data_IF_186422782083
#
_entry.id   IF_186422782083
#
_cell.length_a   1.000
_cell.length_b   1.000
_cell.length_c   1.000
_cell.angle_alpha   90.00
_cell.angle_beta   90.00
_cell.angle_gamma   90.00
#
_symmetry.space_group_name_H-M   'P 1'
#
loop_
_entity.id
_entity.type
_entity.pdbx_description
1 polymer ?
#
# COMPACT_ATOMS: atom_id res chain seq x y z
N UNK A 1 -56.72 -38.85 47.13
CA UNK A 1 -56.03 -38.82 45.54
C UNK A 1 -54.64 -38.12 45.87
N UNK A 2 -53.92 -38.61 45.09
CA UNK A 2 -51.99 -39.09 45.27
C UNK A 2 -51.40 -37.26 44.96
N UNK A 3 -51.00 -36.90 46.53
CA UNK A 3 -49.54 -35.70 46.48
C UNK A 3 -48.33 -35.94 45.84
N UNK A 4 -48.01 -34.88 45.53
CA UNK A 4 -47.05 -34.92 45.11
C UNK A 4 -45.58 -34.72 46.28
N UNK A 5 -44.30 -35.32 45.84
CA UNK A 5 -43.28 -35.39 47.20
C UNK A 5 -41.99 -34.79 46.39
N UNK A 6 -41.87 -33.72 46.57
CA UNK A 6 -40.33 -33.00 46.28
C UNK A 6 -39.58 -33.69 47.02
N UNK A 7 -37.96 -34.41 46.76
CA UNK A 7 -37.17 -34.14 47.78
C UNK A 7 -35.85 -34.48 47.33
N UNK A 8 -34.85 -33.39 47.68
CA UNK A 8 -33.62 -32.92 47.41
C UNK A 8 -32.74 -34.13 47.03
N UNK A 9 -31.50 -33.31 46.18
CA UNK A 9 -30.31 -33.83 45.89
C UNK A 9 -29.31 -33.52 47.63
N UNK A 10 -28.01 -34.53 47.82
CA UNK A 10 -27.47 -33.85 47.59
C UNK A 10 -25.88 -35.21 46.58
N UNK A 11 -25.27 -34.93 45.94
CA UNK A 11 -23.80 -34.93 45.86
C UNK A 11 -22.88 -36.38 46.36
N UNK A 12 -22.28 -36.63 45.67
CA UNK A 12 -20.77 -37.27 46.02
C UNK A 12 -21.07 -38.83 46.02
N UNK A 13 -20.19 -39.68 44.85
CA UNK A 13 -19.31 -40.86 44.41
C UNK A 13 -19.18 -40.58 43.10
N UNK A 14 -18.04 -39.65 42.92
CA UNK A 14 -17.09 -39.99 41.84
C UNK A 14 -16.23 -40.71 42.23
N UNK A 15 -16.08 -41.82 41.76
CA UNK A 15 -15.29 -42.83 41.57
C UNK A 15 -15.69 -44.47 40.94
N UNK A 16 -15.71 -44.75 39.90
CA UNK A 16 -15.60 -45.81 39.32
C UNK A 16 -15.40 -45.52 38.07
N UNK A 17 -14.33 -45.41 37.31
CA UNK A 17 -13.07 -45.16 36.50
C UNK A 17 -13.23 -46.88 35.61
N UNK A 18 -13.32 -46.62 34.42
CA UNK A 18 -12.58 -47.64 33.29
C UNK A 18 -12.92 -49.64 32.86
N UNK A 19 -13.99 -48.81 32.24
CA UNK A 19 -13.68 -49.80 30.73
C UNK A 19 -14.55 -48.79 29.62
N UNK A 20 -13.51 -47.72 29.22
CA UNK A 20 -14.31 -47.68 27.47
C UNK A 20 -12.81 -47.97 26.68
N UNK A 21 -12.89 -49.10 25.78
CA UNK A 21 -12.36 -49.45 24.72
C UNK A 21 -12.16 -48.34 23.94
N UNK A 22 -10.87 -47.91 23.48
CA UNK A 22 -10.50 -46.67 22.51
C UNK A 22 -10.58 -47.41 21.22
N UNK A 23 -11.64 -46.58 20.32
CA UNK A 23 -11.34 -46.45 18.93
C UNK A 23 -10.20 -46.18 18.94
N UNK A 24 -9.50 -46.88 18.54
CA UNK A 24 -8.10 -46.35 18.15
C UNK A 24 -7.62 -45.71 16.89
N UNK A 25 -6.63 -44.89 16.93
CA UNK A 25 -6.35 -43.63 15.95
C UNK A 25 -5.55 -44.35 15.40
N UNK A 26 -6.10 -45.52 14.36
CA UNK A 26 -5.31 -46.45 13.40
C UNK A 26 -4.84 -45.95 12.17
N UNK A 27 -4.06 -44.75 12.19
CA UNK A 27 -4.00 -44.05 11.54
C UNK A 27 -3.91 -44.93 9.93
N UNK A 28 -3.02 -45.89 10.06
CA UNK A 28 -3.21 -46.59 8.84
C UNK A 28 -4.70 -47.16 8.76
N UNK A 29 -5.70 -47.49 9.48
CA UNK A 29 -7.05 -48.12 8.98
C UNK A 29 -7.88 -46.57 8.25
N UNK A 30 -6.96 -45.59 8.59
CA UNK A 30 -7.63 -43.81 8.35
C UNK A 30 -7.50 -43.93 7.00
N UNK A 31 -6.09 -44.48 6.87
CA UNK A 31 -5.55 -43.77 5.14
C UNK A 31 -5.81 -44.89 4.14
N UNK A 32 -6.49 -45.93 5.01
CA UNK A 32 -6.80 -47.23 3.65
C UNK A 32 -8.42 -46.68 3.54
N UNK A 33 -9.00 -46.08 4.05
CA UNK A 33 -9.97 -45.36 4.17
C UNK A 33 -10.16 -44.07 2.90
N UNK A 34 -9.35 -43.29 3.51
CA UNK A 34 -8.55 -42.34 2.34
C UNK A 34 -8.23 -42.48 1.23
N UNK A 35 -7.42 -43.72 0.61
CA UNK A 35 -7.37 -44.39 -0.24
C UNK A 35 -8.36 -45.09 -1.22
N UNK A 36 -9.44 -45.47 -0.40
CA UNK A 36 -10.35 -46.16 -0.74
C UNK A 36 -11.48 -45.52 -1.24
N UNK A 37 -11.44 -43.94 -1.05
CA UNK A 37 -12.54 -42.92 -1.25
C UNK A 37 -11.41 -42.46 -2.46
N UNK A 38 -10.98 -42.63 -2.80
CA UNK A 38 -10.26 -41.78 -4.04
C UNK A 38 -9.49 -42.76 -4.84
N UNK A 39 -10.20 -44.49 -5.17
CA UNK A 39 -9.99 -45.59 -5.67
C UNK A 39 -10.20 -45.14 -6.88
N UNK A 40 -9.48 -44.51 -8.22
CA UNK A 40 -9.24 -45.13 -9.66
C UNK A 40 -9.76 -43.79 -10.77
N UNK A 41 -9.53 -42.70 -10.81
CA UNK A 41 -9.43 -42.05 -11.80
C UNK A 41 -7.78 -41.75 -12.26
N UNK A 42 -7.69 -42.45 -12.68
CA UNK A 42 -6.12 -42.46 -13.92
C UNK A 42 -5.72 -41.03 -14.01
N UNK A 43 -6.18 -40.18 -14.53
CA UNK A 43 -6.71 -38.99 -14.52
C UNK A 43 -5.64 -37.57 -13.84
N UNK A 44 -6.87 -38.36 -12.63
CA UNK A 44 -6.71 -37.79 -11.36
C UNK A 44 -5.15 -37.92 -10.91
N UNK A 45 -4.93 -39.29 -10.73
CA UNK A 45 -3.76 -39.27 -10.11
C UNK A 45 -2.56 -39.25 -11.10
N UNK A 46 -2.44 -38.67 -12.55
CA UNK A 46 -1.91 -38.39 -13.03
C UNK A 46 -1.62 -37.02 -12.98
N UNK A 47 -2.80 -36.28 -13.25
CA UNK A 47 -2.61 -34.47 -12.75
C UNK A 47 -1.92 -33.78 -11.42
N UNK A 48 -1.95 -35.30 -10.27
CA UNK A 48 -1.45 -35.05 -8.96
C UNK A 48 0.34 -35.15 -8.90
N UNK A 49 0.61 -36.18 -9.96
CA UNK A 49 1.82 -36.47 -9.56
C UNK A 49 2.59 -35.78 -11.19
N UNK A 50 1.95 -35.07 -11.80
CA UNK A 50 2.13 -34.00 -12.89
C UNK A 50 3.50 -32.94 -12.12
N UNK A 51 4.39 -32.57 -12.57
CA UNK A 51 5.72 -31.98 -11.88
C UNK A 51 5.16 -30.60 -11.70
N UNK A 52 4.55 -29.81 -10.62
CA UNK A 52 4.55 -28.42 -10.77
C UNK A 52 5.50 -27.93 -10.89
N UNK A 53 5.27 -27.00 -12.14
CA UNK A 53 6.13 -26.10 -13.23
C UNK A 53 6.42 -24.68 -11.93
N UNK A 54 7.56 -25.00 -10.83
CA UNK A 54 7.29 -24.07 -9.37
C UNK A 54 8.42 -23.24 -10.46
N UNK A 55 8.32 -21.52 -10.70
CA UNK A 55 9.19 -21.01 -11.36
C UNK A 55 10.54 -20.78 -9.80
N UNK A 56 11.10 -21.36 -10.15
CA UNK A 56 12.38 -20.95 -9.03
C UNK A 56 13.17 -19.34 -8.65
N UNK A 57 13.00 -18.69 -10.00
CA UNK A 57 12.94 -17.40 -9.60
C UNK A 57 11.89 -16.76 -8.49
N UNK A 58 10.43 -17.59 -8.37
CA UNK A 58 9.62 -16.71 -7.82
C UNK A 58 9.68 -17.79 -6.23
N UNK A 59 10.26 -18.85 -6.09
CA UNK A 59 10.20 -19.44 -4.65
C UNK A 59 11.14 -19.26 -3.73
N UNK A 60 11.78 -18.54 -4.26
CA UNK A 60 13.19 -17.55 -3.38
C UNK A 60 12.23 -16.70 -2.57
N UNK A 61 11.41 -15.69 -3.45
CA UNK A 61 11.01 -14.36 -2.98
C UNK A 61 9.65 -14.87 -2.00
N UNK A 62 9.42 -15.99 -1.72
CA UNK A 62 7.86 -16.62 -1.31
C UNK A 62 8.59 -17.16 0.05
N UNK A 63 9.77 -17.37 0.61
CA UNK A 63 10.20 -18.08 1.51
C UNK A 63 10.57 -17.25 2.47
N UNK A 64 11.09 -18.14 3.96
CA UNK A 64 11.23 -17.13 5.48
C UNK A 64 12.68 -16.86 4.96
N UNK A 65 13.43 -16.87 4.09
CA UNK A 65 14.80 -16.42 3.83
C UNK A 65 14.97 -14.89 3.03
N UNK A 66 14.06 -14.46 2.18
CA UNK A 66 13.30 -12.94 1.79
C UNK A 66 13.62 -12.34 2.82
N UNK A 67 14.45 -11.64 3.50
CA UNK A 67 14.72 -10.61 4.44
C UNK A 67 13.29 -9.80 3.77
N UNK A 68 12.29 -9.79 4.38
CA UNK A 68 11.01 -8.92 4.78
C UNK A 68 11.83 -7.37 4.84
N UNK A 69 11.82 -6.44 4.25
CA UNK A 69 12.19 -5.23 4.97
C UNK A 69 11.47 -4.46 6.06
N UNK A 70 11.96 -4.50 6.91
CA UNK A 70 11.25 -3.80 8.65
C UNK A 70 9.71 -3.61 8.51
N UNK A 71 9.02 -4.07 9.10
CA UNK A 71 7.40 -3.95 9.04
C UNK A 71 7.06 -2.75 8.29
N UNK A 72 6.91 -2.39 7.11
CA UNK A 72 6.36 -1.30 6.55
C UNK A 72 5.50 -1.78 6.07
N UNK A 73 4.12 -0.96 5.94
CA UNK A 73 3.06 -1.16 5.04
C UNK A 73 3.07 -1.85 3.73
N UNK A 74 2.05 -2.88 3.07
CA UNK A 74 2.64 -3.21 2.10
C UNK A 74 2.51 -2.86 0.55
N UNK A 75 3.66 -1.83 0.77
CA UNK A 75 3.76 -1.24 -0.92
C UNK A 75 3.76 -2.55 -1.81
N UNK A 76 2.57 -2.43 -2.67
CA UNK A 76 2.55 -3.12 -3.95
C UNK A 76 4.30 -2.70 -4.61
N UNK A 77 4.73 -3.87 -5.58
CA UNK A 77 5.74 -3.53 -5.82
C UNK A 77 5.05 -2.71 -7.55
N UNK A 78 5.81 -1.55 -7.63
CA UNK A 78 5.53 -0.41 -8.88
C UNK A 78 6.30 -1.63 -9.97
N UNK A 79 5.56 -1.95 -10.98
CA UNK A 79 6.48 -2.35 -12.12
C UNK A 79 7.64 -1.03 -12.20
N UNK A 80 8.50 -1.55 -12.94
CA UNK A 80 9.45 -0.51 -13.17
C UNK A 80 9.43 0.55 -14.77
N UNK A 81 9.54 1.84 -13.83
CA UNK A 81 8.92 2.82 -15.07
C UNK A 81 9.05 2.70 -16.32
N UNK A 82 9.99 1.99 -16.64
CA UNK A 82 10.18 1.92 -18.12
C UNK A 82 9.82 1.01 -18.86
N UNK A 83 8.81 -0.35 -18.32
CA UNK A 83 7.89 -1.08 -18.84
C UNK A 83 6.57 -0.66 -19.54
N UNK A 84 6.15 0.55 -19.16
CA UNK A 84 5.05 1.42 -19.84
C UNK A 84 5.20 2.84 -20.58
N UNK A 85 6.43 2.56 -21.07
CA UNK A 85 6.90 4.06 -21.97
C UNK A 85 5.50 4.43 -22.51
N UNK A 86 4.47 4.89 -22.77
CA UNK A 86 3.87 4.64 -23.73
C UNK A 86 2.76 6.44 -23.60
N UNK A 87 2.76 6.81 -24.54
CA UNK A 87 2.34 8.43 -24.80
C UNK A 87 3.25 9.62 -23.80
N UNK A 88 4.29 9.56 -24.99
CA UNK A 88 5.16 11.01 -24.25
C UNK A 88 3.99 12.33 -23.93
N UNK A 89 4.05 12.70 -22.75
CA UNK A 89 2.71 13.63 -22.55
C UNK A 89 3.00 14.68 -23.59
N UNK A 90 2.09 15.80 -24.21
CA UNK A 90 2.09 16.49 -24.96
C UNK A 90 3.07 17.51 -24.99
N UNK A 91 3.98 18.20 -25.79
CA UNK A 91 4.86 18.54 -25.17
C UNK A 91 4.15 20.02 -25.17
N UNK A 92 4.48 20.23 -23.95
CA UNK A 92 4.25 21.17 -22.75
C UNK A 92 5.77 21.84 -22.54
N UNK A 93 5.42 23.27 -22.57
CA UNK A 93 6.20 24.74 -22.75
C UNK A 93 6.95 24.31 -20.84
N UNK A 94 8.06 23.67 -20.37
CA UNK A 94 8.18 23.83 -19.03
C UNK A 94 8.84 24.93 -18.86
N UNK A 95 8.64 25.47 -17.82
CA UNK A 95 9.10 26.39 -16.81
C UNK A 95 9.88 25.61 -16.06
N UNK A 96 11.47 26.24 -16.28
CA UNK A 96 12.50 25.75 -15.22
C UNK A 96 12.00 26.27 -13.78
N UNK A 97 12.34 25.26 -12.75
CA UNK A 97 12.84 25.66 -11.03
C UNK A 97 13.22 26.53 -10.91
N UNK A 98 12.80 27.38 -9.74
CA UNK A 98 14.03 28.38 -9.05
C UNK A 98 15.05 27.43 -8.71
N UNK A 99 16.37 27.75 -8.50
CA UNK A 99 17.47 26.72 -7.92
C UNK A 99 17.32 26.70 -6.57
N UNK A 100 17.32 25.24 -5.75
CA UNK A 100 16.45 24.82 -5.02
C UNK A 100 17.61 25.56 -3.61
N UNK A 101 16.53 25.29 -2.54
CA UNK A 101 16.99 26.02 -1.51
C UNK A 101 17.36 25.31 -0.14
N UNK A 102 17.71 25.09 1.36
CA UNK A 102 17.86 23.70 1.78
C UNK A 102 16.77 23.41 2.49
N UNK A 103 16.65 22.30 2.45
CA UNK A 103 15.16 21.71 2.32
C UNK A 103 15.35 20.71 4.20
N UNK A 104 14.58 21.71 5.03
CA UNK A 104 14.40 21.47 6.14
C UNK A 104 12.55 19.90 5.68
N UNK A 105 11.83 20.11 4.50
CA UNK A 105 10.92 18.97 4.80
C UNK A 105 11.30 17.32 4.04
N UNK A 106 12.75 17.90 3.53
CA UNK A 106 13.68 16.31 3.00
C UNK A 106 13.54 15.54 3.53
N UNK A 107 14.01 15.86 5.15
CA UNK A 107 13.87 14.51 6.31
C UNK A 107 12.48 14.31 6.25
N UNK A 108 11.33 14.62 6.94
CA UNK A 108 10.04 14.26 7.25
C UNK A 108 9.66 13.67 6.10
N UNK A 109 9.41 14.06 5.16
CA UNK A 109 9.33 13.28 3.54
C UNK A 109 9.78 11.76 3.82
N UNK A 110 10.48 11.72 3.87
CA UNK A 110 11.78 10.05 3.59
C UNK A 110 11.58 9.48 4.95
N UNK A 111 10.94 10.18 5.75
CA UNK A 111 10.68 9.15 7.33
C UNK A 111 9.24 8.72 7.40
N UNK A 112 8.83 9.48 6.97
CA UNK A 112 7.02 8.66 6.52
C UNK A 112 6.94 7.58 6.20
N UNK A 113 6.31 6.25 6.89
CA UNK A 113 6.10 5.21 6.58
C UNK A 113 5.09 4.75 5.91
N UNK A 114 3.70 5.95 6.09
CA UNK A 114 2.15 5.75 5.52
C UNK A 114 1.85 6.85 4.92
N UNK A 115 1.44 7.22 3.92
CA UNK A 115 0.48 8.05 3.49
C UNK A 115 -0.29 9.14 4.44
N UNK A 116 -0.62 8.67 5.46
CA UNK A 116 -1.20 9.47 6.57
C UNK A 116 0.21 10.21 7.42
N UNK A 117 1.01 9.31 7.81
CA UNK A 117 2.15 10.09 8.59
C UNK A 117 2.62 11.52 7.11
N UNK A 118 3.18 10.82 6.04
CA UNK A 118 3.30 11.45 4.55
C UNK A 118 2.87 12.60 4.87
N UNK A 119 0.88 12.46 4.87
CA UNK A 119 0.14 13.85 5.07
C UNK A 119 0.66 14.91 5.95
N UNK A 120 0.98 14.02 7.16
CA UNK A 120 1.16 14.71 8.48
C UNK A 120 2.78 15.75 8.49
N UNK A 121 3.49 15.53 7.99
CA UNK A 121 4.78 16.50 7.46
C UNK A 121 4.30 17.76 7.07
N UNK A 122 3.22 18.11 6.42
CA UNK A 122 2.82 19.56 6.35
C UNK A 122 2.35 20.26 7.91
N UNK A 123 3.07 21.29 7.76
CA UNK A 123 3.03 22.23 9.58
C UNK A 123 1.73 22.91 9.40
N UNK A 124 0.86 23.01 8.36
CA UNK A 124 -0.46 23.57 8.42
C UNK A 124 -1.65 23.03 8.57
N UNK A 125 -2.17 22.76 9.36
CA UNK A 125 -3.88 21.88 9.43
C UNK A 125 -4.31 20.84 9.16
N UNK A 126 -3.26 19.58 8.75
CA UNK A 126 -2.83 18.95 8.45
C UNK A 126 -3.20 17.45 8.97
N UNK A 127 -2.29 17.59 10.26
CA UNK A 127 -2.65 16.27 11.17
C UNK A 127 -4.22 15.84 11.45
N UNK A 128 -4.83 16.85 11.42
CA UNK A 128 -6.73 15.88 11.71
C UNK A 128 -7.08 15.33 10.64
N UNK A 129 -6.69 15.77 9.27
CA UNK A 129 -7.07 15.28 8.35
C UNK A 129 -6.60 14.11 7.90
N UNK A 130 -4.89 14.22 7.82
CA UNK A 130 -3.83 12.95 7.93
C UNK A 130 -4.24 11.83 8.48
N UNK A 131 -4.87 11.89 10.07
CA UNK A 131 -5.98 11.32 10.55
C UNK A 131 -6.67 9.90 9.82
N UNK A 132 -7.55 10.86 9.38
CA UNK A 132 -8.73 10.42 8.80
C UNK A 132 -8.60 9.92 7.21
N UNK A 133 -7.57 9.81 6.93
CA UNK A 133 -7.15 9.59 4.98
C UNK A 133 -8.11 8.01 5.30
N UNK A 134 -8.16 7.59 3.64
CA UNK A 134 -8.76 6.18 3.65
C UNK A 134 -7.74 5.56 2.56
N UNK A 135 -7.45 4.88 2.29
CA UNK A 135 -6.70 3.98 1.20
C UNK A 135 -7.93 3.64 0.13
N UNK A 136 -7.28 4.16 -1.25
CA UNK A 136 -7.97 3.84 -2.46
C UNK A 136 -7.46 4.35 -3.37
N UNK A 137 -7.30 3.26 -4.56
CA UNK A 137 -6.43 4.12 -6.14
C UNK A 137 -7.60 5.22 -6.52
N UNK A 138 -8.58 4.90 -6.06
CA UNK A 138 -9.62 5.97 -6.63
C UNK A 138 -9.57 7.34 -6.45
N UNK A 139 -8.55 7.67 -4.84
CA UNK A 139 -8.30 9.07 -4.56
C UNK A 139 -7.25 9.61 -5.77
N UNK A 140 -6.84 9.02 -6.28
CA UNK A 140 -5.89 9.40 -7.41
C UNK A 140 -6.44 10.31 -8.35
N UNK A 141 -7.72 10.53 -8.99
CA UNK A 141 -8.52 10.06 -9.59
C UNK A 141 -9.56 11.57 -9.64
N UNK A 142 -8.96 11.89 -8.34
CA UNK A 142 -9.50 13.29 -7.44
C UNK A 142 -8.64 14.06 -7.20
N UNK A 143 -7.83 14.39 -7.73
CA UNK A 143 -6.59 15.69 -7.63
C UNK A 143 -6.89 16.09 -8.43
N UNK A 144 -6.80 17.79 -8.08
CA UNK A 144 -7.17 18.70 -8.51
C UNK A 144 -6.37 18.56 -10.15
N UNK A 145 -7.03 19.49 -10.84
CA UNK A 145 -6.45 19.73 -12.02
C UNK A 145 -4.68 19.90 -12.06
N UNK A 146 -4.42 20.90 -11.29
CA UNK A 146 -3.02 21.20 -11.15
C UNK A 146 -1.98 20.43 -10.89
N UNK A 147 -2.49 19.17 -10.15
CA UNK A 147 -1.57 18.21 -9.27
C UNK A 147 -2.12 16.85 -9.92
N UNK A 148 -2.64 16.92 -11.50
CA UNK A 148 -3.69 15.37 -11.74
C UNK A 148 -2.10 14.67 -11.93
N UNK A 149 -2.16 13.04 -12.04
CA UNK A 149 -1.02 12.61 -12.23
C UNK A 149 -0.65 12.73 -14.24
N UNK A 150 0.35 12.68 -13.60
CA UNK A 150 1.25 12.39 -15.32
C UNK A 150 0.87 11.60 -15.69
N UNK A 151 0.43 11.59 -17.24
CA UNK A 151 0.38 10.38 -18.27
C UNK A 151 1.14 9.35 -18.17
N UNK A 152 2.36 9.38 -17.85
CA UNK A 152 3.25 7.87 -17.63
C UNK A 152 3.32 7.33 -16.32
N UNK A 153 2.63 8.29 -15.01
CA UNK A 153 3.09 7.90 -13.91
C UNK A 153 2.10 6.31 -13.19
N UNK A 154 2.91 5.21 -13.03
CA UNK A 154 2.77 4.01 -12.32
C UNK A 154 1.89 4.32 -10.85
N UNK A 155 1.03 4.89 -10.47
CA UNK A 155 0.36 4.51 -8.96
C UNK A 155 0.66 3.70 -8.48
N UNK A 156 1.59 3.63 -7.15
CA UNK A 156 1.63 2.44 -6.28
C UNK A 156 0.73 2.38 -5.18
N UNK A 157 -0.11 3.76 -4.35
CA UNK A 157 -0.94 3.80 -3.41
C UNK A 157 -1.38 4.95 -3.48
N UNK A 158 -2.61 5.82 -2.98
CA UNK A 158 -3.44 6.31 -3.13
C UNK A 158 -4.16 6.49 -1.66
N UNK A 159 -4.16 7.30 -0.49
CA UNK A 159 -5.45 7.85 0.11
C UNK A 159 -5.58 9.40 -0.07
N UNK A 160 -6.76 9.48 0.65
CA UNK A 160 -7.53 10.83 0.69
C UNK A 160 -8.54 10.65 1.68
N UNK A 161 -8.94 12.03 2.42
CA UNK A 161 -10.44 11.82 2.90
C UNK A 161 -11.01 13.49 2.29
N UNK A 162 -12.73 13.66 2.51
CA UNK A 162 -13.49 14.39 2.11
C UNK A 162 -14.50 14.79 3.20
N UNK A 163 -14.04 13.88 4.53
CA UNK A 163 -14.80 14.08 5.97
C UNK A 163 -14.71 15.39 6.64
N UNK A 164 -15.51 15.49 7.48
CA UNK A 164 -15.30 16.68 8.54
C UNK A 164 -14.51 18.56 7.62
N UNK A 165 -14.76 18.74 6.58
CA UNK A 165 -14.66 19.87 5.92
C UNK A 165 -12.82 19.69 5.36
N UNK A 166 -12.29 18.33 5.93
CA UNK A 166 -10.78 18.10 4.88
C UNK A 166 -10.89 17.95 3.66
N UNK A 167 -10.20 18.51 2.90
CA UNK A 167 -10.30 17.91 1.58
C UNK A 167 -8.71 17.50 0.97
N UNK A 168 -8.29 16.78 1.72
CA UNK A 168 -7.07 15.84 1.13
C UNK A 168 -6.60 14.81 0.44
N UNK A 169 -5.58 14.90 -0.51
CA UNK A 169 -5.17 13.78 -1.15
C UNK A 169 -3.91 13.37 -1.12
N UNK A 170 -2.99 12.32 -1.00
CA UNK A 170 -1.95 11.33 -0.63
C UNK A 170 -1.97 10.43 -1.95
N UNK A 171 -0.92 10.69 -2.17
CA UNK A 171 -0.41 9.85 -3.66
C UNK A 171 0.92 9.23 -3.97
N UNK A 172 1.37 8.05 -4.00
CA UNK A 172 2.63 7.76 -4.17
C UNK A 172 2.73 7.16 -5.80
N UNK A 173 4.05 6.90 -6.82
CA UNK A 173 3.84 6.71 -8.00
C UNK A 173 5.36 7.21 -8.38
N UNK A 174 5.28 6.40 -9.39
CA UNK A 174 6.74 6.13 -10.48
C UNK A 174 6.34 6.82 -11.55
N UNK A 175 7.21 7.62 -12.58
CA UNK A 175 7.57 8.21 -13.43
C UNK A 175 8.56 7.70 -14.13
N UNK A 176 8.77 7.02 -15.64
CA UNK A 176 9.74 7.13 -16.01
C UNK A 176 9.95 8.43 -17.06
N UNK A 177 10.75 9.42 -15.98
CA UNK A 177 11.25 10.67 -16.96
C UNK A 177 12.35 10.83 -15.21
N UNK A 178 13.36 11.43 -16.12
CA UNK A 178 14.40 12.11 -15.00
C UNK A 178 14.12 13.26 -14.18
N UNK A 179 14.43 13.33 -12.79
CA UNK A 179 13.73 13.80 -11.74
C UNK A 179 13.80 15.76 -12.43
N UNK A 180 15.01 16.31 -12.66
CA UNK A 180 14.86 17.61 -13.26
C UNK A 180 13.82 17.51 -14.14
N UNK A 181 13.90 17.04 -15.01
CA UNK A 181 12.47 17.56 -16.25
C UNK A 181 11.04 17.32 -15.31
N UNK A 182 10.97 16.09 -13.94
CA UNK A 182 10.15 15.88 -13.41
C UNK A 182 9.24 17.67 -12.49
N UNK A 183 10.60 17.75 -11.90
CA UNK A 183 10.79 19.08 -11.03
C UNK A 183 10.53 20.16 -11.50
N UNK A 184 11.03 20.57 -13.05
CA UNK A 184 10.47 21.39 -13.90
C UNK A 184 8.73 21.45 -14.39
N UNK A 185 8.17 20.22 -14.44
CA UNK A 185 6.83 19.75 -14.79
C UNK A 185 6.24 20.19 -13.59
N UNK A 186 6.33 19.80 -12.32
CA UNK A 186 5.48 20.23 -11.60
C UNK A 186 5.53 21.78 -10.80
N UNK A 187 6.43 22.12 -11.09
CA UNK A 187 6.86 23.96 -11.02
C UNK A 187 5.89 24.74 -12.26
N UNK A 188 6.08 24.13 -13.37
CA UNK A 188 5.05 24.67 -14.29
C UNK A 188 3.56 24.47 -14.14
N UNK A 189 3.75 23.36 -13.55
CA UNK A 189 1.77 23.23 -13.42
C UNK A 189 1.25 23.56 -11.63
N UNK A 190 2.14 23.72 -11.08
CA UNK A 190 1.93 24.37 -9.98
C UNK A 190 1.96 26.00 -10.43
N UNK A 191 2.65 26.65 -11.02
CA UNK A 191 2.51 28.28 -11.03
C UNK A 191 1.17 28.61 -11.93
N UNK A 192 0.92 27.65 -13.03
CA UNK A 192 -0.28 27.62 -13.98
C UNK A 192 -1.68 27.55 -13.12
N UNK A 193 -1.83 26.62 -12.33
CA UNK A 193 -2.56 26.64 -11.13
C UNK A 193 -2.56 27.74 -10.25
N UNK A 194 -2.20 28.55 -10.26
CA UNK A 194 -2.07 29.85 -9.29
C UNK A 194 -1.29 29.58 -7.92
N UNK A 195 -0.63 28.52 -7.83
CA UNK A 195 0.10 28.36 -6.45
C UNK A 195 1.63 29.07 -6.18
N UNK A 196 1.82 29.50 -5.26
CA UNK A 196 3.19 29.61 -4.91
C UNK A 196 3.92 28.57 -5.26
N UNK A 197 5.42 28.46 -5.79
CA UNK A 197 5.95 27.62 -5.93
C UNK A 197 7.36 27.55 -5.34
N UNK A 198 7.83 26.84 -4.09
CA UNK A 198 9.06 26.73 -3.66
C UNK A 198 9.49 25.56 -4.19
N UNK A 199 11.27 25.53 -4.41
CA UNK A 199 11.94 24.70 -4.75
C UNK A 199 12.81 24.64 -3.32
N UNK A 200 12.86 23.39 -2.71
CA UNK A 200 14.21 22.89 -2.09
C UNK A 200 14.81 21.58 -2.49
N UNK A 201 16.35 21.32 -2.16
CA UNK A 201 16.66 19.87 -2.55
C UNK A 201 18.10 19.71 -1.39
N UNK A 202 17.84 18.56 -0.71
CA UNK A 202 19.21 17.49 0.15
C UNK A 202 19.74 16.42 -0.78
N UNK A 203 20.31 16.22 -1.35
CA UNK A 203 20.94 15.11 -2.02
C UNK A 203 20.35 15.04 -3.22
N UNK A 204 20.06 13.71 -3.84
CA UNK A 204 19.09 13.48 -4.67
C UNK A 204 17.74 14.00 -4.47
N UNK A 205 16.85 14.62 -3.29
CA UNK A 205 15.81 14.47 -3.03
C UNK A 205 15.12 16.23 -3.38
N UNK A 206 14.01 16.34 -4.02
CA UNK A 206 13.94 17.37 -4.66
C UNK A 206 12.46 18.00 -3.67
N UNK A 207 12.09 19.10 -3.27
CA UNK A 207 10.61 18.64 -2.42
C UNK A 207 9.89 20.41 -3.39
N UNK A 208 9.13 20.23 -4.04
CA UNK A 208 8.29 21.91 -4.50
C UNK A 208 6.98 21.38 -3.45
N UNK A 209 6.93 22.86 -3.04
CA UNK A 209 5.68 22.65 -1.91
C UNK A 209 4.76 24.74 -2.26
N UNK A 210 4.13 24.67 -2.05
CA UNK A 210 2.94 25.90 -1.96
C UNK A 210 1.88 26.15 -1.68
N UNK A 211 1.08 26.92 -1.86
CA UNK A 211 -0.06 27.41 -1.50
C UNK A 211 -0.74 28.48 -2.25
N UNK A 212 -2.21 28.17 -2.49
CA UNK A 212 -3.11 29.00 -3.20
C UNK A 212 -4.19 29.40 -2.18
N UNK A 213 -4.31 30.25 -1.13
CA UNK A 213 -5.91 30.64 -0.65
C UNK A 213 -5.12 29.91 0.43
N UNK A 214 -6.44 29.12 1.06
CA UNK A 214 -5.96 27.75 2.08
C UNK A 214 -5.50 26.81 1.57
N UNK A 215 -5.78 26.72 0.31
CA UNK A 215 -4.97 25.05 -0.25
C UNK A 215 -3.41 24.99 -0.24
N UNK A 216 -3.22 23.80 0.25
CA UNK A 216 -1.46 23.67 -0.35
C UNK A 216 -1.14 22.46 -0.81
N UNK A 217 0.05 22.15 -0.98
CA UNK A 217 0.78 20.91 -1.99
C UNK A 217 1.91 20.86 -1.44
N UNK A 218 2.50 19.53 -1.38
CA UNK A 218 3.79 19.20 -1.40
C UNK A 218 4.08 18.19 -2.59
N UNK A 219 4.95 18.17 -3.48
CA UNK A 219 5.43 17.14 -3.91
C UNK A 219 7.00 16.63 -3.18
N UNK A 220 7.28 15.70 -2.89
CA UNK A 220 8.61 15.11 -2.83
C UNK A 220 9.13 14.24 -4.03
N UNK A 221 10.35 14.32 -4.66
CA UNK A 221 10.40 13.75 -5.89
C UNK A 221 11.98 13.52 -5.85
N UNK A 222 12.29 11.89 -6.14
CA UNK A 222 13.54 11.24 -5.43
C UNK A 222 13.81 10.52 -6.73
N UNK A 223 15.22 10.30 -7.44
CA UNK A 223 15.77 9.50 -8.73
C UNK A 223 15.51 7.89 -8.54
N UNK A 224 14.86 7.43 -9.16
CA UNK A 224 14.80 5.62 -8.95
C UNK A 224 14.72 5.33 -10.04
N UNK A 225 15.82 4.44 -10.20
CA UNK A 225 16.29 4.08 -11.27
C UNK A 225 17.06 4.58 -12.66
N UNK A 226 16.13 4.72 -14.09
CA UNK A 226 15.63 5.58 -15.20
C UNK A 226 14.83 6.86 -14.79
N UNK A 227 13.73 7.01 -13.52
CA UNK A 227 13.01 7.46 -13.64
C UNK A 227 12.79 8.25 -12.28
N UNK A 228 11.29 8.61 -11.81
CA UNK A 228 11.51 9.42 -10.52
C UNK A 228 9.84 8.56 -9.77
N UNK A 229 10.56 8.58 -8.53
CA UNK A 229 9.26 8.44 -7.23
C UNK A 229 8.96 9.93 -7.28
N UNK A 230 7.58 9.60 -7.14
CA UNK A 230 6.94 11.17 -6.61
C UNK A 230 6.43 10.28 -5.26
N UNK A 231 5.88 11.06 -4.39
CA UNK A 231 4.89 11.61 -3.16
C UNK A 231 3.85 12.47 -2.84
N UNK A 232 2.84 12.86 -3.65
CA UNK A 232 2.17 14.25 -3.80
C UNK A 232 1.41 14.36 -2.51
N UNK A 233 1.30 15.32 -1.98
CA UNK A 233 0.25 15.92 -1.59
C UNK A 233 -0.24 16.72 -1.41
N UNK A 234 -1.63 16.84 -1.15
CA UNK A 234 -2.91 18.37 -1.63
C UNK A 234 -3.78 18.00 -0.71
N UNK A 235 -3.70 19.53 -0.08
CA UNK A 235 -4.85 20.03 0.97
C UNK A 235 -5.67 21.39 -0.10
N UNK A 236 -7.08 20.98 0.58
CA UNK A 236 -7.75 22.14 0.02
C UNK A 236 -8.64 22.14 -1.03
N UNK A 237 -8.15 21.19 -1.84
CA UNK A 237 -8.69 20.18 -3.31
C UNK A 237 -8.30 20.37 -4.02
#
# INVERSE_FOLDING_TARGET
MIRAVSILLPLVLLAACNQSTPPGNDVDALDAELLRGNAGDPAVTAALQDQIMVDPSLTGQSGNGAVKPADRPYSAAAPAADVASGSAARPESLESAPKPGACPSCKGGHEALTLGELAAVQNSGNRQCAAKVGYSAAWANRLPAAFALHPDARLSEAAGTDADGCRMRVVSFTIAQPVDRMVDWYYTRAKKGGYSAEHQAEGGQHVLGGTRGTAAYAVFLSPEGRGTSVDLIVDGG
#
